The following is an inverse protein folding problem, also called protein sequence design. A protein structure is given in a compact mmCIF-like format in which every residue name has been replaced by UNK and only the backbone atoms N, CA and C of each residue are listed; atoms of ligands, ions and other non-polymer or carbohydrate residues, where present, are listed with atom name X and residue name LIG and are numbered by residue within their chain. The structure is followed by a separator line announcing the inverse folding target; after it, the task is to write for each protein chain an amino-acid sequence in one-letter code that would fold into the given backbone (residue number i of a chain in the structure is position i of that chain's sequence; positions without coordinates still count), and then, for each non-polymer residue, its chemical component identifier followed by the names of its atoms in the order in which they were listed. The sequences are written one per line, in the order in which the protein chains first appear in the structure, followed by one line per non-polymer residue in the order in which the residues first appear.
data_IF_184385145547
#
_entry.id   IF_184385145547
#
_cell.length_a   1.000
_cell.length_b   1.000
_cell.length_c   1.000
_cell.angle_alpha   90.00
_cell.angle_beta   90.00
_cell.angle_gamma   90.00
#
_symmetry.space_group_name_H-M   'P 1'
#
loop_
_entity.id
_entity.type
_entity.pdbx_description
1 polymer ?
#
# COMPACT_ATOMS: atom_id res chain seq x y z
N UNK A 1 -14.09 4.81 -8.19
CA UNK A 1 -13.90 6.38 -7.71
C UNK A 1 -11.81 6.57 -7.23
N UNK A 2 -11.71 7.16 -7.82
CA UNK A 2 -9.93 7.68 -7.45
C UNK A 2 -9.74 8.93 -7.06
N UNK A 3 -9.49 9.04 -5.22
CA UNK A 3 -9.49 10.05 -4.64
C UNK A 3 -8.31 10.14 -4.63
N UNK A 4 -7.87 11.84 -3.95
CA UNK A 4 -6.38 12.37 -3.65
C UNK A 4 -6.23 13.24 -2.44
N UNK A 5 -5.15 13.07 -1.53
CA UNK A 5 -5.02 13.94 -1.00
C UNK A 5 -3.50 15.10 -1.10
N UNK A 6 -3.80 16.21 -0.89
CA UNK A 6 -2.88 17.12 -1.16
C UNK A 6 -3.06 18.41 -0.78
N UNK A 7 -1.72 19.51 -0.91
CA UNK A 7 -1.72 20.86 -0.11
C UNK A 7 -2.04 21.76 -1.46
N UNK A 8 -2.86 22.71 -1.20
CA UNK A 8 -2.92 24.16 -1.99
C UNK A 8 -1.73 25.24 -1.91
N UNK A 9 -2.72 26.00 -2.79
CA UNK A 9 -1.08 27.53 -2.64
C UNK A 9 -0.80 27.90 -1.48
N UNK A 10 -2.27 27.80 -0.70
CA UNK A 10 -2.12 28.98 0.52
C UNK A 10 -1.87 27.89 2.05
N UNK A 11 -1.31 26.71 1.67
CA UNK A 11 -0.66 25.79 2.80
C UNK A 11 -1.92 25.06 3.26
N UNK A 12 -3.32 24.98 2.71
CA UNK A 12 -4.35 24.55 2.70
C UNK A 12 -4.28 22.72 2.44
N UNK A 13 -4.24 21.90 3.30
CA UNK A 13 -4.51 20.56 3.42
C UNK A 13 -6.30 20.29 2.56
N UNK A 14 -6.45 19.57 1.94
CA UNK A 14 -7.62 19.27 0.52
C UNK A 14 -7.56 17.56 0.13
N UNK A 15 -8.46 17.60 0.27
CA UNK A 15 -9.03 16.15 -0.27
C UNK A 15 -9.94 16.16 -1.72
N UNK A 16 -9.65 15.36 -2.51
CA UNK A 16 -10.15 15.52 -4.35
C UNK A 16 -10.47 14.98 -4.80
N UNK A 17 -11.45 14.27 -6.04
CA UNK A 17 -11.47 13.06 -6.81
C UNK A 17 -10.92 13.24 -7.62
N UNK A 18 -10.65 12.35 -8.66
CA UNK A 18 -10.15 12.29 -9.86
C UNK A 18 -10.90 12.15 -10.95
N UNK A 19 -11.52 13.25 -11.81
CA UNK A 19 -12.15 13.47 -12.80
C UNK A 19 -11.47 13.63 -14.09
N UNK A 20 -11.26 12.80 -14.91
CA UNK A 20 -10.06 12.87 -15.97
C UNK A 20 -9.02 13.67 -15.74
N UNK A 21 -8.35 14.83 -16.32
CA UNK A 21 -7.55 15.17 -16.19
C UNK A 21 -7.38 15.98 -15.41
N UNK A 22 -8.83 16.16 -14.01
CA UNK A 22 -8.67 17.34 -12.79
C UNK A 22 -8.82 16.83 -12.04
N UNK A 23 -8.79 17.78 -11.02
CA UNK A 23 -9.53 17.21 -9.57
C UNK A 23 -10.72 18.02 -9.19
N UNK A 24 -11.61 17.60 -8.62
CA UNK A 24 -12.68 18.09 -8.14
C UNK A 24 -12.26 18.49 -6.65
N UNK A 25 -11.94 19.54 -6.34
CA UNK A 25 -11.92 19.82 -5.33
C UNK A 25 -12.91 19.75 -4.01
N UNK A 26 -12.95 19.00 -3.22
CA UNK A 26 -14.02 18.86 -2.23
C UNK A 26 -14.27 19.78 -1.01
N UNK A 27 -12.98 19.88 -0.30
CA UNK A 27 -12.69 20.90 0.66
C UNK A 27 -12.89 22.35 0.00
N UNK A 28 -13.26 22.51 -0.93
CA UNK A 28 -12.91 23.66 -1.52
C UNK A 28 -15.08 24.05 -0.95
N UNK A 29 -15.32 23.45 -1.48
CA UNK A 29 -16.88 23.44 -1.23
C UNK A 29 -17.43 22.92 0.32
N UNK A 30 -16.43 22.11 1.16
CA UNK A 30 -16.62 21.26 1.91
C UNK A 30 -15.71 21.38 3.34
N UNK A 31 -15.00 22.39 3.96
CA UNK A 31 -13.73 23.15 4.84
C UNK A 31 -13.66 21.83 5.72
N UNK A 32 -14.98 21.35 6.01
CA UNK A 32 -14.51 19.97 7.21
C UNK A 32 -14.01 18.97 6.63
N UNK A 33 -14.40 18.95 5.48
CA UNK A 33 -13.39 17.61 5.15
C UNK A 33 -11.33 18.03 4.58
N UNK A 34 -10.67 18.29 5.09
CA UNK A 34 -9.57 18.34 5.13
C UNK A 34 -8.93 17.08 4.44
N UNK A 35 -9.37 15.99 5.26
CA UNK A 35 -8.52 14.40 4.88
C UNK A 35 -9.64 13.42 4.83
N UNK A 36 -8.95 12.51 3.84
CA UNK A 36 -9.61 11.04 3.63
C UNK A 36 -10.01 10.55 5.13
N UNK A 37 -9.16 10.40 6.11
CA UNK A 37 -9.80 10.06 7.73
C UNK A 37 -11.03 11.00 7.58
N UNK A 38 -11.40 12.08 7.61
CA UNK A 38 -12.79 12.61 8.14
C UNK A 38 -13.84 12.44 7.35
N UNK A 39 -13.94 12.50 5.62
CA UNK A 39 -14.70 12.03 4.78
C UNK A 39 -15.05 10.88 5.25
N UNK A 40 -14.07 9.95 5.66
CA UNK A 40 -14.24 8.03 5.71
C UNK A 40 -15.12 8.26 7.28
N UNK A 41 -14.56 8.25 7.99
CA UNK A 41 -15.05 8.62 9.59
C UNK A 41 -16.72 9.33 9.25
N UNK A 42 -17.10 10.23 8.73
CA UNK A 42 -18.26 10.78 8.36
C UNK A 42 -19.47 9.60 7.74
N UNK A 43 -18.77 8.68 6.54
CA UNK A 43 -19.05 7.97 6.01
C UNK A 43 -19.62 6.78 7.11
N UNK A 44 -18.39 6.24 7.71
CA UNK A 44 -19.20 5.42 8.94
C UNK A 44 -20.00 5.29 9.58
N UNK A 45 -19.90 7.03 10.29
CA UNK A 45 -21.22 7.54 10.98
C UNK A 45 -22.50 7.64 10.56
N UNK A 46 -22.86 7.93 9.25
CA UNK A 46 -23.96 7.44 8.35
C UNK A 46 -24.30 6.77 8.35
N UNK A 47 -23.18 5.42 8.31
CA UNK A 47 -23.44 3.94 7.99
C UNK A 47 -23.48 3.75 5.96
N UNK A 48 -22.84 4.45 5.97
CA UNK A 48 -22.78 4.85 3.97
C UNK A 48 -21.38 4.08 4.36
N UNK A 49 -21.25 3.80 2.73
CA UNK A 49 -19.96 3.46 2.26
C UNK A 49 -19.25 4.46 1.71
N UNK A 50 -18.11 4.80 1.63
CA UNK A 50 -17.18 6.02 1.20
C UNK A 50 -17.64 6.10 -0.15
N UNK A 51 -18.04 5.30 -0.75
CA UNK A 51 -17.87 6.25 -2.28
C UNK A 51 -19.85 6.61 -2.53
N UNK A 52 -20.77 6.00 -2.45
CA UNK A 52 -21.44 6.86 -2.00
C UNK A 52 -21.87 7.67 -1.08
N UNK A 53 -21.42 8.38 -0.21
CA UNK A 53 -20.97 9.80 0.62
C UNK A 53 -20.54 10.28 -0.53
N UNK A 54 -19.29 10.05 -1.43
CA UNK A 54 -18.40 11.12 -2.24
C UNK A 54 -19.56 11.18 -3.95
N UNK A 55 -20.80 10.41 -3.93
CA UNK A 55 -20.72 10.62 -5.18
C UNK A 55 -22.09 11.50 -4.94
N UNK A 56 -22.85 12.02 -3.36
CA UNK A 56 -23.66 12.73 -3.32
C UNK A 56 -22.72 14.43 -3.12
N UNK A 57 -21.50 13.91 -2.50
CA UNK A 57 -21.07 15.45 -2.48
C UNK A 57 -20.16 16.22 -3.91
N UNK A 58 -20.03 14.90 -4.40
CA UNK A 58 -19.92 15.61 -5.91
C UNK A 58 -20.70 16.74 -6.93
N UNK A 59 -22.24 16.36 -6.55
CA UNK A 59 -23.19 16.76 -7.06
C UNK A 59 -23.12 18.33 -6.75
N UNK A 60 -22.37 18.50 -5.48
CA UNK A 60 -22.30 20.39 -5.07
C UNK A 60 -20.76 20.49 -5.31
N UNK A 61 -19.76 20.58 -5.86
CA UNK A 61 -18.80 20.70 -6.37
C UNK A 61 -18.50 21.35 -7.98
N UNK A 62 -17.75 22.45 -7.85
CA UNK A 62 -17.60 22.73 -9.15
C UNK A 62 -16.08 23.32 -9.33
N UNK A 63 -15.50 23.50 -8.45
CA UNK A 63 -13.79 23.30 -8.14
C UNK A 63 -13.20 22.68 -8.93
N UNK A 64 -12.46 23.05 -9.72
CA UNK A 64 -11.63 21.89 -10.57
C UNK A 64 -10.26 22.40 -10.04
N UNK A 65 -9.04 21.60 -10.01
CA UNK A 65 -7.66 21.75 -10.11
C UNK A 65 -6.83 20.99 -10.97
N UNK A 66 -5.75 21.21 -11.92
CA UNK A 66 -5.13 20.07 -13.13
C UNK A 66 -4.30 19.47 -12.39
N UNK A 67 -4.56 18.17 -12.38
CA UNK A 67 -4.28 16.94 -12.00
C UNK A 67 -2.72 16.80 -12.01
N UNK A 68 -2.89 16.66 -13.53
CA UNK A 68 -1.24 16.87 -13.79
C UNK A 68 -0.02 17.69 -13.03
N UNK A 69 -0.61 19.02 -12.63
CA UNK A 69 0.23 19.80 -11.70
C UNK A 69 0.50 19.35 -10.73
N UNK A 70 -0.70 18.86 -9.65
CA UNK A 70 -0.41 18.46 -8.45
C UNK A 70 0.66 17.20 -8.57
N UNK A 71 0.49 16.31 -9.80
CA UNK A 71 1.33 15.12 -10.01
C UNK A 71 2.97 15.33 -10.16
N UNK A 72 3.13 16.93 -10.78
CA UNK A 72 4.26 17.17 -10.84
C UNK A 72 5.00 17.93 -9.82
N UNK A 73 4.53 18.46 -8.95
CA UNK A 73 4.23 18.89 -7.57
C UNK A 73 5.35 18.76 -7.01
N UNK A 74 6.57 19.21 -6.58
CA UNK A 74 7.67 18.46 -5.39
C UNK A 74 6.80 18.58 -3.85
N UNK A 75 7.67 17.85 -3.12
CA UNK A 75 6.97 17.64 -1.56
C UNK A 75 7.26 18.62 -1.13
N UNK A 76 6.76 19.28 -0.25
CA UNK A 76 6.74 20.96 0.05
C UNK A 76 6.54 21.79 -0.78
N UNK A 77 6.78 22.02 -1.58
CA UNK A 77 5.76 23.48 -2.67
C UNK A 77 4.67 23.50 -1.97
N UNK A 78 3.94 24.62 -3.07
CA UNK A 78 2.35 24.62 -2.44
C UNK A 78 1.54 24.61 -3.00
N UNK A 79 2.37 23.15 -3.99
CA UNK A 79 0.92 22.48 -4.82
C UNK A 79 1.66 21.32 -4.77
N UNK A 80 1.06 19.76 -4.09
CA UNK A 80 1.71 18.81 -4.11
C UNK A 80 0.73 17.84 -3.88
N UNK A 81 0.91 16.47 -3.92
CA UNK A 81 0.27 14.82 -3.73
C UNK A 81 1.03 14.90 -2.01
N UNK A 82 -0.20 14.26 -1.59
CA UNK A 82 -0.03 13.69 0.30
C UNK A 82 -0.10 12.18 -0.07
N UNK A 83 -0.07 11.67 1.25
CA UNK A 83 -0.29 10.09 0.45
C UNK A 83 -1.15 10.16 0.93
N UNK A 84 -2.43 8.85 0.33
CA UNK A 84 -3.62 9.27 0.21
C UNK A 84 -4.47 8.99 1.44
N UNK A 85 -4.26 8.47 2.59
CA UNK A 85 -4.69 8.05 3.56
C UNK A 85 -3.86 8.04 4.82
N UNK A 86 -3.51 8.84 5.88
CA UNK A 86 -2.86 9.47 6.76
C UNK A 86 -3.55 9.80 8.46
N UNK A 87 -3.19 9.95 8.93
CA UNK A 87 -3.95 10.38 10.66
C UNK A 87 -3.12 11.83 11.07
N UNK A 88 -3.39 12.77 11.50
CA UNK A 88 -3.25 13.88 11.97
C UNK A 88 -1.86 13.87 13.06
N UNK A 89 -2.27 12.54 14.03
CA UNK A 89 -1.38 11.81 15.00
C UNK A 89 -0.83 10.87 14.38
N UNK A 90 0.51 11.00 14.06
CA UNK A 90 1.21 10.38 13.14
C UNK A 90 1.48 8.92 14.12
N UNK A 91 1.62 9.08 15.05
CA UNK A 91 1.81 7.83 15.80
C UNK A 91 0.25 6.80 15.58
N UNK A 92 -0.59 6.85 15.40
CA UNK A 92 -2.07 6.46 15.10
C UNK A 92 -2.40 5.79 13.83
N UNK A 93 -1.43 5.95 12.53
CA UNK A 93 -1.10 5.67 11.64
C UNK A 93 -0.16 4.26 11.88
N UNK A 94 -0.92 3.37 11.42
CA UNK A 94 0.21 1.73 11.29
C UNK A 94 0.23 1.31 10.15
N UNK A 95 1.26 0.89 9.96
CA UNK A 95 1.77 0.53 8.66
C UNK A 95 2.36 -1.16 8.98
N UNK A 96 1.76 -1.86 8.28
CA UNK A 96 1.93 -3.26 8.52
C UNK A 96 2.65 -3.96 6.90
N UNK A 97 2.60 -5.27 6.70
CA UNK A 97 3.14 -5.88 5.63
C UNK A 97 2.44 -7.22 6.04
N UNK A 98 2.20 -8.10 5.08
CA UNK A 98 1.66 -9.90 4.79
C UNK A 98 2.92 -10.26 3.75
N UNK A 99 3.97 -11.10 3.76
CA UNK A 99 4.69 -11.59 3.58
C UNK A 99 4.06 -13.21 2.59
N UNK A 100 4.39 -13.37 1.24
CA UNK A 100 4.42 -14.18 1.03
C UNK A 100 2.90 -14.80 0.98
N UNK A 101 1.99 -13.88 0.36
CA UNK A 101 0.82 -14.16 0.00
C UNK A 101 0.54 -14.10 -1.26
N UNK A 102 1.09 -13.49 -2.34
CA UNK A 102 1.46 -13.94 -3.76
C UNK A 102 2.37 -15.13 -4.70
N UNK A 103 2.10 -15.48 -5.16
CA UNK A 103 2.64 -16.59 -6.05
C UNK A 103 3.93 -16.05 -6.38
N UNK A 104 3.90 -14.61 -7.39
CA UNK A 104 5.10 -13.72 -7.98
C UNK A 104 6.02 -13.58 -6.95
N UNK A 105 5.62 -13.13 -5.51
CA UNK A 105 6.36 -12.81 -4.08
C UNK A 105 7.10 -14.13 -3.98
N UNK A 106 6.62 -15.07 -4.05
CA UNK A 106 7.18 -16.56 -3.61
C UNK A 106 8.33 -16.50 -4.29
N UNK A 107 8.26 -16.97 -6.28
CA UNK A 107 9.11 -17.22 -6.63
C UNK A 107 10.34 -16.04 -7.12
N UNK A 108 9.75 -14.90 -6.79
CA UNK A 108 10.80 -13.34 -6.33
C UNK A 108 11.90 -13.99 -5.02
N UNK A 109 11.18 -14.38 -4.28
CA UNK A 109 12.13 -14.59 -3.24
C UNK A 109 13.17 -16.05 -3.25
N UNK A 110 12.38 -17.08 -3.62
CA UNK A 110 12.92 -18.11 -4.36
C UNK A 110 14.27 -17.82 -5.16
N UNK A 111 13.98 -17.12 -5.98
CA UNK A 111 15.04 -16.90 -7.36
C UNK A 111 16.06 -15.99 -6.10
N UNK A 112 16.36 -14.95 -5.36
CA UNK A 112 16.70 -14.17 -4.39
C UNK A 112 17.44 -14.86 -3.78
N UNK A 113 17.19 -16.30 -3.29
CA UNK A 113 17.59 -17.07 -2.49
C UNK A 113 18.79 -18.40 -3.40
N UNK A 114 18.32 -18.35 -4.68
CA UNK A 114 18.63 -19.73 -5.96
C UNK A 114 20.20 -19.41 -6.00
N UNK A 115 20.36 -17.96 -6.32
CA UNK A 115 21.73 -17.36 -6.72
C UNK A 115 22.96 -17.65 -5.73
N UNK A 116 22.85 -18.34 -4.40
CA UNK A 116 23.98 -18.21 -3.28
C UNK A 116 23.98 -19.58 -3.44
N UNK A 117 23.47 -20.50 -4.23
CA UNK A 117 23.46 -22.25 -3.88
C UNK A 117 23.90 -22.82 -5.28
N UNK A 118 25.36 -22.22 -6.31
CA UNK A 118 26.27 -22.38 -7.13
C UNK A 118 26.38 -23.42 -6.83
N UNK A 119 27.21 -23.81 -5.83
CA UNK A 119 27.69 -25.23 -5.19
C UNK A 119 27.26 -26.31 -5.05
N UNK A 120 25.97 -26.75 -4.52
CA UNK A 120 25.22 -27.99 -4.50
C UNK A 120 25.16 -28.75 -5.18
N UNK A 121 26.10 -29.88 -5.51
CA UNK A 121 25.62 -31.47 -6.47
C UNK A 121 24.17 -31.75 -5.85
N UNK A 122 23.41 -32.26 -6.84
CA UNK A 122 22.09 -32.95 -6.67
C UNK A 122 21.80 -33.73 -5.37
N UNK A 123 21.51 -32.76 -4.21
CA UNK A 123 20.66 -33.23 -3.56
C UNK A 123 19.21 -32.14 -2.98
N UNK A 124 18.16 -33.26 -3.06
CA UNK A 124 16.89 -32.86 -2.61
C UNK A 124 17.15 -31.69 -1.87
N UNK A 125 16.96 -30.61 -2.77
CA UNK A 125 17.22 -28.76 -2.19
C UNK A 125 15.87 -29.15 -0.80
N UNK A 126 16.18 -29.27 0.57
CA UNK A 126 15.28 -29.12 1.92
C UNK A 126 14.55 -27.72 1.31
N UNK A 127 13.03 -27.92 1.26
CA UNK A 127 12.34 -26.95 1.57
C UNK A 127 12.32 -25.82 2.08
N UNK A 128 12.47 -24.33 1.38
CA UNK A 128 13.11 -23.58 2.53
C UNK A 128 11.84 -23.08 3.50
N UNK A 129 12.32 -22.46 4.75
CA UNK A 129 11.03 -22.25 5.62
C UNK A 129 9.93 -20.73 5.14
N UNK A 130 10.18 -20.10 3.76
CA UNK A 130 9.33 -19.07 2.86
C UNK A 130 8.12 -20.50 2.41
N UNK A 131 9.46 -21.38 1.92
CA UNK A 131 8.15 -22.09 0.84
C UNK A 131 7.27 -22.91 1.75
N UNK A 132 7.81 -23.46 2.96
CA UNK A 132 6.78 -24.23 3.64
C UNK A 132 5.50 -23.39 4.33
N UNK A 133 5.73 -21.50 4.33
CA UNK A 133 4.65 -20.76 5.06
C UNK A 133 3.94 -20.70 3.47
N UNK A 134 4.58 -20.26 2.43
CA UNK A 134 3.85 -20.19 1.20
C UNK A 134 2.49 -21.34 1.28
N UNK A 135 3.23 -23.04 0.91
CA UNK A 135 2.54 -24.02 1.34
C UNK A 135 1.16 -23.67 2.23
N UNK A 136 1.75 -23.61 3.40
CA UNK A 136 0.40 -23.69 4.44
C UNK A 136 -0.81 -22.21 3.88
N UNK A 137 -0.37 -21.42 3.53
CA UNK A 137 -1.35 -20.40 3.01
C UNK A 137 -2.02 -21.12 1.96
N UNK A 138 -1.17 -21.63 0.88
CA UNK A 138 -2.21 -22.41 0.33
C UNK A 138 -3.20 -23.31 0.48
N UNK A 139 -2.99 -24.25 1.16
CA UNK A 139 -3.60 -25.18 2.15
C UNK A 139 -4.82 -24.49 3.33
N UNK A 140 -4.49 -23.57 4.26
CA UNK A 140 -5.36 -22.63 4.94
C UNK A 140 -5.58 -21.09 4.81
N UNK A 141 -4.97 -20.78 3.78
CA UNK A 141 -5.22 -19.04 3.66
C UNK A 141 -6.70 -18.48 3.53
N UNK A 142 -7.44 -19.26 2.99
CA UNK A 142 -8.94 -19.12 2.36
C UNK A 142 -9.53 -20.34 3.16
N UNK A 143 -10.29 -20.09 4.39
CA UNK A 143 -10.52 -21.26 5.01
C UNK A 143 -12.16 -20.92 4.73
N UNK A 144 -12.99 -21.51 4.69
CA UNK A 144 -14.38 -21.80 4.88
C UNK A 144 -14.83 -20.83 5.94
N UNK A 145 -16.51 -20.10 6.17
CA UNK A 145 -16.80 -19.23 6.94
C UNK A 145 -16.91 -19.90 8.56
N UNK A 146 -16.20 -19.78 9.40
CA UNK A 146 -16.00 -20.40 10.82
C UNK A 146 -15.60 -21.14 11.02
N UNK A 147 -14.49 -21.37 9.93
CA UNK A 147 -13.25 -22.32 10.24
C UNK A 147 -11.82 -21.42 10.80
N UNK A 148 -10.85 -21.78 11.40
CA UNK A 148 -9.47 -21.42 11.60
C UNK A 148 -8.85 -21.04 10.44
N UNK A 149 -8.13 -20.30 9.40
CA UNK A 149 -7.25 -20.52 8.50
C UNK A 149 -5.64 -20.64 9.64
N UNK A 150 -4.67 -20.51 8.12
CA UNK A 150 -3.43 -20.23 8.63
C UNK A 150 -3.51 -18.80 8.44
N UNK A 151 -2.61 -18.20 9.02
CA UNK A 151 -2.19 -16.79 9.50
C UNK A 151 -0.79 -16.52 8.48
N UNK A 152 -1.18 -15.47 7.57
CA UNK A 152 0.06 -15.05 6.63
C UNK A 152 1.23 -14.33 7.45
N UNK A 153 2.50 -14.81 6.78
CA UNK A 153 3.42 -14.02 7.68
C UNK A 153 3.44 -12.12 7.91
N UNK A 154 3.20 -11.92 8.68
CA UNK A 154 3.12 -10.61 9.55
C UNK A 154 3.81 -9.73 9.92
N UNK A 155 4.18 -8.83 9.73
CA UNK A 155 5.26 -7.71 10.20
C UNK A 155 4.31 -6.36 10.61
N UNK A 156 5.27 -5.50 11.34
CA UNK A 156 5.05 -4.05 11.83
C UNK A 156 6.21 -3.09 10.78
N UNK A 157 5.19 -2.68 10.16
CA UNK A 157 6.82 -1.54 9.31
C UNK A 157 6.93 -0.70 10.26
N UNK A 158 5.84 0.35 10.94
CA UNK A 158 6.55 1.75 11.38
C UNK A 158 4.96 2.30 11.20
N UNK A 159 5.14 3.39 11.55
CA UNK A 159 3.66 4.36 11.97
C UNK A 159 3.81 5.34 10.91
N UNK A 160 3.07 6.46 11.07
CA UNK A 160 2.59 7.73 10.14
C UNK A 160 4.48 8.13 10.00
N UNK A 161 5.46 8.21 10.83
CA UNK A 161 6.72 8.96 10.88
C UNK A 161 7.29 8.02 9.38
N UNK A 162 7.55 7.03 9.43
CA UNK A 162 7.83 6.32 7.96
C UNK A 162 7.23 6.33 6.66
N UNK A 163 5.54 6.85 6.96
CA UNK A 163 4.81 7.31 5.73
C UNK A 163 5.79 8.17 5.05
N UNK A 164 5.75 8.15 3.38
CA UNK A 164 6.16 9.01 2.19
C UNK A 164 4.90 9.31 1.06
N UNK A 165 4.81 10.18 0.65
CA UNK A 165 3.97 10.01 -0.33
C UNK A 165 4.50 9.87 -2.09
N UNK A 166 3.87 10.74 -2.99
CA UNK A 166 4.06 10.79 -4.27
C UNK A 166 5.50 11.64 -4.29
N UNK A 167 6.19 11.49 -5.05
CA UNK A 167 8.03 11.96 -5.21
C UNK A 167 8.33 11.96 -3.66
N UNK A 168 7.95 11.86 -3.19
CA UNK A 168 8.67 12.14 -1.39
C UNK A 168 9.82 11.10 -1.67
N UNK A 169 11.28 11.22 -1.39
CA UNK A 169 12.35 10.25 -1.12
C UNK A 169 12.04 9.49 -0.26
N UNK A 170 12.40 8.12 -0.52
CA UNK A 170 12.55 7.14 0.45
C UNK A 170 14.16 6.55 1.30
N UNK A 171 14.51 6.97 2.59
CA UNK A 171 15.62 7.14 3.12
C UNK A 171 15.92 5.61 2.98
N UNK A 172 17.77 5.31 3.08
CA UNK A 172 18.25 4.50 3.23
C UNK A 172 19.26 4.61 4.71
N UNK A 173 18.69 4.30 5.95
CA UNK A 173 19.34 4.56 7.06
C UNK A 173 20.90 4.06 7.17
N UNK A 174 21.67 4.61 7.73
CA UNK A 174 22.68 4.34 7.90
C UNK A 174 23.08 3.05 8.51
N UNK A 175 22.42 2.57 9.07
CA UNK A 175 22.75 0.96 9.62
C UNK A 175 22.16 -0.08 8.60
N UNK A 176 21.71 0.20 7.28
CA UNK A 176 21.00 -0.43 6.34
C UNK A 176 21.89 -0.81 5.48
N UNK A 177 22.11 -2.31 5.02
CA UNK A 177 23.30 -2.72 3.91
C UNK A 177 22.51 -2.38 2.37
N UNK A 178 20.99 -2.70 2.46
CA UNK A 178 20.50 -2.34 1.49
C UNK A 178 19.44 -1.21 0.98
N UNK A 179 18.74 -0.76 -0.19
CA UNK A 179 17.79 -0.63 -0.12
C UNK A 179 16.95 -0.89 -0.83
N UNK A 180 16.23 -1.36 -1.55
CA UNK A 180 15.56 -2.53 -2.47
C UNK A 180 14.09 -1.92 -2.43
N UNK A 181 13.35 -1.69 -3.56
CA UNK A 181 12.34 -1.37 -3.98
C UNK A 181 11.19 -2.79 -3.82
N UNK A 182 10.31 -2.22 -3.01
CA UNK A 182 8.60 -3.53 -3.10
C UNK A 182 7.70 -3.01 -3.24
N UNK A 183 7.12 -2.97 -4.69
CA UNK A 183 5.97 -2.53 -5.15
C UNK A 183 4.87 -3.47 -4.71
N UNK A 184 3.70 -2.62 -4.17
CA UNK A 184 2.86 -3.18 -3.48
C UNK A 184 1.66 -3.09 -3.37
N UNK A 185 0.24 -3.47 -3.49
CA UNK A 185 -0.98 -3.21 -2.92
C UNK A 185 -1.38 -3.15 -1.98
N UNK A 186 -1.50 -1.89 -1.39
CA UNK A 186 -1.87 -1.54 0.23
C UNK A 186 -3.46 -1.41 0.59
N UNK A 187 -4.02 -1.78 1.22
CA UNK A 187 -5.26 -1.93 1.72
C UNK A 187 -5.27 -1.23 2.98
N UNK A 188 -6.10 0.18 2.41
CA UNK A 188 -5.95 1.25 3.50
C UNK A 188 -7.52 0.84 4.48
N UNK A 189 -7.21 1.62 5.80
CA UNK A 189 -8.33 1.00 6.75
C UNK A 189 -8.07 2.28 7.66
N UNK A 190 -9.58 2.29 8.70
CA UNK A 190 -9.91 3.42 9.28
C UNK A 190 -10.63 2.40 10.61
N UNK A 191 -10.25 2.67 11.80
CA UNK A 191 -10.68 2.39 13.29
C UNK A 191 -11.48 3.16 13.06
N UNK A 192 -12.69 2.69 13.25
CA UNK A 192 -14.75 3.40 13.57
C UNK A 192 -14.51 3.66 14.81
N UNK A 193 -15.56 4.54 15.55
CA UNK A 193 -15.95 4.84 16.22
C UNK A 193 -16.43 3.62 17.48
N UNK A 194 -16.81 2.27 16.84
CA UNK A 194 -17.30 1.12 17.31
C UNK A 194 -16.12 0.45 17.54
N UNK A 195 -14.79 0.55 17.31
CA UNK A 195 -13.15 -0.12 17.18
C UNK A 195 -13.14 -1.00 15.83
N UNK A 196 -14.30 -0.76 15.01
CA UNK A 196 -14.24 -2.00 13.81
C UNK A 196 -12.98 -1.11 12.95
N UNK A 197 -12.01 -1.96 12.26
CA UNK A 197 -11.69 -1.70 11.05
C UNK A 197 -12.33 -1.83 9.89
N UNK A 198 -12.54 -0.48 8.88
CA UNK A 198 -13.28 -0.46 8.11
C UNK A 198 -12.43 -0.22 6.77
N UNK A 199 -12.10 -0.97 5.87
CA UNK A 199 -11.78 -0.99 4.85
C UNK A 199 -12.19 0.04 3.82
N UNK A 200 -11.55 1.59 3.68
CA UNK A 200 -12.03 2.35 2.63
C UNK A 200 -11.50 2.49 1.44
N UNK A 201 -10.48 1.72 0.79
CA UNK A 201 -9.91 1.22 -0.65
C UNK A 201 -8.66 0.34 -0.47
N UNK A 202 -8.31 1.14 -1.70
CA UNK A 202 -6.43 0.59 -2.08
C UNK A 202 -6.14 2.00 -2.36
N UNK A 203 -4.59 1.46 -2.24
CA UNK A 203 -3.57 2.33 -2.94
C UNK A 203 -2.60 1.43 -3.72
N UNK A 204 -1.72 1.83 -4.15
CA UNK A 204 -0.24 1.45 -4.52
C UNK A 204 1.03 1.39 -3.88
N UNK A 205 1.69 1.17 -3.27
CA UNK A 205 2.85 1.52 -2.16
C UNK A 205 4.21 0.75 -2.83
N UNK A 206 5.30 1.39 -1.77
CA UNK A 206 6.66 1.12 -2.20
C UNK A 206 7.05 0.64 -0.58
N UNK A 207 7.12 -0.98 -0.09
CA UNK A 207 7.33 -1.26 1.02
C UNK A 207 9.15 -1.02 1.26
N UNK A 208 10.05 -0.25 0.22
CA UNK A 208 11.47 -0.18 0.49
C UNK A 208 12.17 -0.94 1.65
N UNK A 209 12.98 -1.67 1.46
CA UNK A 209 13.32 -2.66 1.99
C UNK A 209 14.90 -2.89 1.88
N UNK A 210 15.34 -3.76 2.96
CA UNK A 210 16.82 -4.22 2.91
C UNK A 210 17.17 -5.39 2.84
N UNK A 211 17.43 -5.85 1.60
CA UNK A 211 17.03 -7.41 0.99
C UNK A 211 18.28 -7.45 1.36
N UNK A 212 19.49 -7.22 1.56
CA UNK A 212 20.96 -7.75 2.12
C UNK A 212 20.74 -8.42 3.27
N UNK A 213 20.11 -7.57 3.86
CA UNK A 213 19.85 -8.05 5.64
C UNK A 213 18.85 -9.16 5.28
N UNK A 214 17.54 -9.26 4.95
CA UNK A 214 16.64 -10.42 4.79
C UNK A 214 17.65 -11.97 4.37
N UNK A 215 18.30 -11.59 3.66
CA UNK A 215 19.11 -12.43 2.57
C UNK A 215 20.13 -13.38 4.17
N UNK A 216 20.52 -12.64 4.42
CA UNK A 216 21.23 -13.22 5.34
C UNK A 216 20.44 -14.55 6.08
N UNK A 217 19.05 -14.18 7.16
CA UNK A 217 18.18 -15.10 7.63
C UNK A 217 17.12 -14.61 7.88
N UNK A 218 16.32 -15.61 7.82
CA UNK A 218 14.64 -15.60 7.93
C UNK A 218 14.18 -14.63 9.13
N UNK A 219 15.04 -14.86 10.05
CA UNK A 219 14.69 -14.00 11.34
C UNK A 219 15.03 -12.43 11.28
N UNK A 220 15.02 -12.13 10.28
CA UNK A 220 15.91 -10.69 10.11
C UNK A 220 14.90 -10.15 8.84
N UNK A 221 13.87 -10.97 8.67
CA UNK A 221 12.65 -10.62 7.90
C UNK A 221 12.47 -9.16 8.43
N UNK A 222 11.93 -9.02 9.52
CA UNK A 222 10.90 -7.92 10.22
C UNK A 222 12.29 -6.88 10.64
N UNK A 223 13.31 -6.93 10.91
CA UNK A 223 14.18 -6.13 11.01
C UNK A 223 14.64 -5.35 9.38
N UNK A 224 14.76 -6.10 8.47
CA UNK A 224 14.70 -5.88 7.01
C UNK A 224 13.75 -4.72 6.79
N UNK A 225 12.19 -4.91 6.98
CA UNK A 225 11.64 -4.04 6.56
C UNK A 225 11.46 -2.92 8.23
N UNK A 226 12.05 -2.22 8.88
CA UNK A 226 12.35 -0.87 9.36
C UNK A 226 12.58 -0.26 8.83
N UNK A 227 12.33 0.58 7.70
CA UNK A 227 12.07 1.65 6.81
C UNK A 227 11.03 2.32 6.55
N UNK A 228 11.34 3.84 5.92
CA UNK A 228 10.17 4.84 5.39
C UNK A 228 9.65 3.24 3.85
N UNK A 229 8.66 3.87 3.89
CA UNK A 229 7.74 3.34 2.80
C UNK A 229 6.97 4.44 2.29
N UNK A 230 6.95 4.51 0.43
CA UNK A 230 5.46 5.40 0.62
C UNK A 230 4.20 4.99 -0.15
N UNK A 231 2.87 5.74 -0.18
CA UNK A 231 1.71 4.95 -0.48
C UNK A 231 1.11 6.30 -0.96
N UNK A 232 0.53 5.91 -2.25
CA UNK A 232 -0.29 6.50 -3.04
C UNK A 232 -0.11 6.71 -4.37
N UNK A 233 0.02 7.71 -5.71
CA UNK A 233 -1.12 8.90 -4.70
C UNK A 233 -2.25 8.88 -4.66
N UNK A 234 -2.76 7.81 -5.08
CA UNK A 234 -4.94 7.71 -5.01
C UNK A 234 -5.12 6.52 -4.77
N UNK A 235 -5.97 7.22 -3.53
CA UNK A 235 -6.66 5.95 -3.04
C UNK A 235 -7.68 5.51 -3.82
N UNK A 236 -8.16 4.40 -4.11
CA UNK A 236 -8.87 3.34 -5.68
C UNK A 236 -10.15 2.96 -4.70
N UNK A 237 -11.32 3.54 -4.24
CA UNK A 237 -12.58 3.50 -3.62
C UNK A 237 -13.93 2.83 -4.53
N UNK A 238 -14.41 1.41 -3.89
CA UNK A 238 -15.54 1.16 -4.83
C UNK A 238 -15.45 0.14 -5.47
N UNK A 239 -14.32 -0.46 -6.00
CA UNK A 239 -13.65 -1.26 -6.90
C UNK A 239 -12.99 -2.32 -6.02
N UNK A 240 -13.13 -3.68 -7.35
CA UNK A 240 -13.55 -4.92 -6.95
C UNK A 240 -11.32 -4.94 -6.40
N UNK A 241 -10.94 -5.54 -5.59
CA UNK A 241 -9.37 -6.13 -5.50
C UNK A 241 -9.32 -7.49 -5.97
N UNK A 242 -9.67 -7.98 -7.91
CA UNK A 242 -9.72 -9.11 -7.74
C UNK A 242 -8.70 -9.92 -8.61
N UNK A 243 -9.12 -9.98 -10.06
CA UNK A 243 -7.95 -9.76 -10.54
C UNK A 243 -7.44 -8.32 -11.41
N UNK A 244 -6.20 -7.86 -11.40
CA UNK A 244 -5.31 -6.30 -11.78
C UNK A 244 -4.36 -7.11 -12.66
N UNK A 245 -4.21 -6.20 -13.66
CA UNK A 245 -2.41 -6.15 -14.00
C UNK A 245 -1.89 -4.70 -13.21
N UNK A 246 -0.88 -5.15 -13.52
CA UNK A 246 0.56 -4.36 -13.32
C UNK A 246 1.80 -4.25 -13.29
N UNK A 247 2.06 -3.43 -13.53
CA UNK A 247 3.64 -2.95 -14.16
C UNK A 247 4.47 -2.25 -13.19
N UNK A 248 6.12 -2.55 -13.25
CA UNK A 248 6.82 -2.03 -12.53
C UNK A 248 7.84 -1.84 -12.96
N UNK A 249 8.51 -0.05 -13.29
CA UNK A 249 9.42 0.55 -14.05
C UNK A 249 10.15 0.71 -12.72
N UNK A 250 11.24 0.87 -13.24
CA UNK A 250 12.85 1.73 -12.26
C UNK A 250 13.58 2.59 -13.23
N UNK A 251 13.43 4.06 -13.08
CA UNK A 251 13.94 4.72 -13.52
C UNK A 251 15.39 5.46 -12.87
N UNK A 252 16.96 5.65 -12.98
CA UNK A 252 17.54 6.17 -12.47
C UNK A 252 18.01 7.47 -13.99
N UNK A 253 17.69 8.44 -13.00
CA UNK A 253 17.79 9.89 -13.97
C UNK A 253 16.26 9.54 -14.60
N UNK A 254 16.67 10.22 -15.99
CA UNK A 254 16.28 9.88 -17.44
C UNK A 254 15.76 8.51 -17.79
N UNK A 255 16.44 7.49 -17.92
CA UNK A 255 16.97 5.85 -18.28
C UNK A 255 16.11 5.00 -17.40
N UNK A 256 15.22 4.22 -18.10
CA UNK A 256 14.33 3.10 -17.28
C UNK A 256 15.79 2.27 -17.49
N UNK A 257 15.92 1.47 -16.00
CA UNK A 257 16.70 0.40 -15.69
C UNK A 257 15.91 -0.68 -15.52
N UNK A 258 14.75 -0.77 -15.54
CA UNK A 258 13.52 -1.57 -14.91
C UNK A 258 12.10 -1.62 -15.98
N UNK A 259 11.81 -2.62 -15.93
CA UNK A 259 10.51 -3.29 -16.43
C UNK A 259 10.20 -4.72 -15.65
N UNK A 260 9.10 -4.70 -15.57
CA UNK A 260 8.57 -6.25 -14.83
C UNK A 260 8.23 -7.07 -16.30
N UNK A 261 7.41 -6.00 -17.62
CA UNK A 261 6.17 -6.27 -17.90
C UNK A 261 5.20 -6.77 -17.46
N UNK A 262 3.91 -7.18 -17.50
CA UNK A 262 2.44 -7.21 -17.19
C UNK A 262 2.49 -8.41 -16.46
N UNK A 263 2.26 -7.67 -15.27
CA UNK A 263 2.10 -8.86 -13.98
C UNK A 263 0.40 -9.06 -13.68
N UNK A 264 0.12 -9.91 -12.72
CA UNK A 264 -1.17 -10.28 -12.19
C UNK A 264 -0.78 -10.08 -10.72
N UNK A 265 -2.16 -9.36 -10.06
CA UNK A 265 -2.34 -9.39 -8.66
C UNK A 265 -3.81 -9.55 -8.57
N UNK A 266 -4.15 -9.25 -7.38
CA UNK A 266 -5.21 -9.08 -6.95
C UNK A 266 -5.60 -10.56 -6.40
N UNK A 267 -6.93 -10.64 -5.30
CA UNK A 267 -7.47 -11.78 -4.66
C UNK A 267 -7.35 -13.18 -4.90
N UNK A 268 -7.72 -12.94 -6.15
CA UNK A 268 -7.72 -13.99 -7.09
C UNK A 268 -6.34 -14.82 -7.28
N UNK A 269 -5.34 -14.31 -6.96
CA UNK A 269 -3.60 -14.79 -7.04
C UNK A 269 -3.36 -15.02 -5.84
N UNK A 270 -4.05 -14.12 -4.63
CA UNK A 270 -3.71 -14.40 -3.27
C UNK A 270 -3.92 -15.77 -2.96
N UNK A 271 -2.89 -16.52 -1.70
CA UNK A 271 -3.27 -17.48 -0.97
C UNK A 271 -3.81 -17.66 -0.04
N UNK A 272 -4.03 -15.98 0.60
CA UNK A 272 -4.78 -15.43 1.36
C UNK A 272 -6.07 -15.14 1.59
N UNK A 273 -6.98 -14.90 2.17
CA UNK A 273 -7.69 -13.94 2.37
C UNK A 273 -8.01 -12.72 2.79
N UNK A 274 -8.15 -11.74 2.03
CA UNK A 274 -8.01 -10.10 2.61
C UNK A 274 -8.76 -10.01 3.98
N UNK A 275 -9.36 -10.78 4.49
CA UNK A 275 -10.59 -10.78 5.66
C UNK A 275 -9.97 -11.63 6.62
N UNK A 276 -8.91 -12.45 6.23
CA UNK A 276 -8.07 -13.31 7.09
C UNK A 276 -6.95 -12.46 7.13
N UNK A 277 -6.28 -11.92 6.71
CA UNK A 277 -5.05 -10.86 6.70
C UNK A 277 -5.86 -9.72 7.73
N UNK A 278 -6.54 -9.16 7.95
CA UNK A 278 -7.00 -8.49 8.46
C UNK A 278 -7.65 -8.43 10.01
N UNK A 279 -7.72 -9.98 10.46
CA UNK A 279 -7.67 -10.57 11.87
C UNK A 279 -6.35 -10.23 12.32
N UNK A 280 -5.50 -10.25 12.11
CA UNK A 280 -3.80 -10.12 12.30
C UNK A 280 -3.93 -8.38 12.54
N UNK A 281 -4.68 -7.76 12.00
CA UNK A 281 -4.23 -6.29 12.22
C UNK A 281 -4.88 -5.67 13.96
#
# INVERSE_FOLDING_TARGET
MRMVQFVQQDGVRSVGVVDGDDIVNLTASFPQYETTLSLALDAIKRSLRLDELLRDLLQQCDTRLSYQALWNGEVGSDLHLLPPLDHPEVSRTHITGTGLTHTGSMQSRDQMHATQDESATEHVTPQTDSAKMFQMGIEGGKPDAGQRGTAPEWFYKGNGICLRGHRDALDIPGFAFDGGEEPEFVGCYVIGPDGIPYRVGFALGNEWSDHATEKINYLYLAPSKIRTCSVGPELVIGEPFEDLDVRVTVCRKDEQIYDSGDLKSGQQFMCHSLDLSLIHI
#
